data_IF_735164508119
#
_entry.id   IF_735164508119
#
_cell.length_a   1.000
_cell.length_b   1.000
_cell.length_c   1.000
_cell.angle_alpha   90.00
_cell.angle_beta   90.00
_cell.angle_gamma   90.00
#
_symmetry.space_group_name_H-M   'P 1'
#
loop_
_entity.id
_entity.type
_entity.pdbx_description
1 polymer ?
#
# COMPACT_ATOMS: atom_id res chain seq x y z
N UNK A 1 -10.17 15.18 -8.89
CA UNK A 1 -9.64 15.24 -7.57
C UNK A 1 -10.20 16.17 -6.18
N UNK A 2 -10.84 17.36 -6.79
CA UNK A 2 -12.08 17.68 -5.45
C UNK A 2 -12.83 17.18 -4.87
N UNK A 3 -13.32 15.94 -5.59
CA UNK A 3 -14.21 14.75 -5.19
C UNK A 3 -14.44 14.28 -4.03
N UNK A 4 -13.07 13.46 -3.46
CA UNK A 4 -12.65 13.22 -2.52
C UNK A 4 -12.90 14.00 -1.39
N UNK A 5 -11.97 15.15 -1.39
CA UNK A 5 -12.30 16.29 -0.28
C UNK A 5 -13.75 16.82 0.01
N UNK A 6 -14.42 16.77 -0.58
CA UNK A 6 -15.64 17.25 -0.58
C UNK A 6 -16.67 16.16 -0.06
N UNK A 7 -16.18 15.30 -0.17
CA UNK A 7 -17.16 13.69 0.31
C UNK A 7 -16.85 13.81 1.84
N UNK A 8 -15.45 13.94 2.06
CA UNK A 8 -15.16 13.88 3.45
C UNK A 8 -15.57 14.84 4.35
N UNK A 9 -15.76 16.07 3.82
CA UNK A 9 -16.28 17.36 4.09
C UNK A 9 -18.13 17.72 4.77
N UNK A 10 -18.57 16.37 3.50
CA UNK A 10 -20.01 16.32 3.46
C UNK A 10 -20.11 15.34 4.91
N UNK A 11 -19.15 14.08 5.07
CA UNK A 11 -19.40 13.71 5.73
C UNK A 11 -19.22 13.72 7.45
N UNK A 12 -18.51 15.26 7.55
CA UNK A 12 -18.09 15.42 8.54
C UNK A 12 -19.11 16.80 8.95
N UNK A 13 -19.77 17.25 8.18
CA UNK A 13 -20.91 18.05 8.43
C UNK A 13 -21.93 17.30 8.86
N UNK A 14 -22.45 16.02 7.81
CA UNK A 14 -23.17 14.97 8.04
C UNK A 14 -23.56 14.17 9.52
N UNK A 15 -22.43 14.20 9.92
CA UNK A 15 -21.30 13.53 11.10
C UNK A 15 -21.97 14.40 12.76
N UNK A 16 -21.47 15.76 12.03
CA UNK A 16 -21.89 17.07 13.00
C UNK A 16 -22.90 17.56 13.26
N UNK A 17 -24.52 16.68 12.49
CA UNK A 17 -25.52 17.60 12.23
C UNK A 17 -26.44 15.88 12.42
N UNK A 18 -25.69 15.04 12.93
CA UNK A 18 -27.01 13.75 12.76
C UNK A 18 -28.04 13.44 13.92
N UNK A 19 -28.55 12.92 13.88
CA UNK A 19 -30.03 12.88 14.37
C UNK A 19 -30.43 11.23 14.62
N UNK A 20 -29.35 10.81 15.68
CA UNK A 20 -29.41 9.49 16.32
C UNK A 20 -28.30 9.02 15.86
N UNK A 21 -28.14 7.72 16.78
CA UNK A 21 -27.09 6.85 16.53
C UNK A 21 -26.75 5.86 14.83
N UNK A 22 -28.26 6.19 14.03
CA UNK A 22 -28.42 5.50 12.38
C UNK A 22 -28.81 6.90 12.03
N UNK A 23 -28.27 7.70 11.47
CA UNK A 23 -28.59 8.91 10.55
C UNK A 23 -28.68 8.21 9.35
N UNK A 24 -29.16 8.12 8.10
CA UNK A 24 -29.03 7.58 6.89
C UNK A 24 -28.08 8.97 6.13
N UNK A 25 -28.14 9.88 6.58
CA UNK A 25 -27.49 11.12 5.83
C UNK A 25 -25.63 10.61 5.89
N UNK A 26 -25.54 9.86 7.62
CA UNK A 26 -24.12 10.18 7.65
C UNK A 26 -23.93 8.75 6.68
N UNK A 27 -24.30 7.73 7.02
CA UNK A 27 -24.12 6.44 6.64
C UNK A 27 -24.23 6.00 4.61
N UNK A 28 -24.99 7.34 3.89
CA UNK A 28 -24.97 7.73 2.57
C UNK A 28 -23.64 8.33 2.57
N UNK A 29 -23.71 9.34 3.20
CA UNK A 29 -22.18 10.43 3.24
C UNK A 29 -20.72 9.53 3.16
N UNK A 30 -21.05 7.83 3.72
CA UNK A 30 -19.43 7.34 4.01
C UNK A 30 -19.58 6.61 2.68
N UNK A 31 -20.39 5.93 1.99
CA UNK A 31 -20.34 5.34 0.93
C UNK A 31 -20.02 6.39 0.02
N UNK A 32 -20.47 7.43 0.22
CA UNK A 32 -19.97 8.81 -1.04
C UNK A 32 -18.69 8.97 -1.02
N UNK A 33 -17.79 8.70 0.42
CA UNK A 33 -16.39 8.89 0.19
C UNK A 33 -15.68 7.39 -0.28
N UNK A 34 -16.15 6.21 -0.25
CA UNK A 34 -15.95 5.05 -0.41
C UNK A 34 -15.98 5.09 -2.33
N UNK A 35 -16.92 5.61 -3.18
CA UNK A 35 -16.42 5.50 -4.17
C UNK A 35 -15.77 7.17 -4.37
N UNK A 36 -15.96 7.63 -4.03
CA UNK A 36 -14.80 9.32 -4.31
C UNK A 36 -13.57 8.92 -4.17
N UNK A 37 -13.08 7.93 -3.28
CA UNK A 37 -11.63 7.37 -3.13
C UNK A 37 -11.13 6.28 -4.08
N UNK A 38 -12.35 5.19 -4.71
CA UNK A 38 -11.69 4.48 -5.85
C UNK A 38 -11.44 5.17 -6.84
N UNK A 39 -12.41 6.38 -7.26
CA UNK A 39 -12.13 7.04 -8.21
C UNK A 39 -10.85 8.16 -7.99
N UNK A 40 -10.49 8.09 -6.67
CA UNK A 40 -8.70 8.66 -6.85
C UNK A 40 -7.91 7.92 -6.99
N UNK A 41 -7.86 6.72 -6.30
CA UNK A 41 -6.89 5.63 -6.59
C UNK A 41 -7.53 5.34 -8.07
N UNK A 42 -8.00 4.77 -8.91
CA UNK A 42 -8.14 4.38 -10.27
C UNK A 42 -6.98 5.81 -11.05
N UNK A 43 -7.40 7.27 -10.32
CA UNK A 43 -6.67 8.32 -11.86
C UNK A 43 -5.24 8.16 -11.06
N UNK A 44 -5.21 8.08 -9.55
CA UNK A 44 -3.41 8.09 -9.00
C UNK A 44 -2.63 7.35 -9.56
N UNK A 45 -3.14 5.77 -9.94
CA UNK A 45 -2.76 4.69 -10.74
C UNK A 45 -2.43 5.03 -11.98
N UNK A 46 -3.31 5.57 -13.11
CA UNK A 46 -3.52 5.67 -14.28
C UNK A 46 -2.46 6.72 -14.79
N UNK A 47 -2.05 7.83 -13.56
CA UNK A 47 -1.44 8.94 -13.83
C UNK A 47 0.31 8.43 -13.50
N UNK A 48 0.12 7.62 -12.56
CA UNK A 48 1.87 7.92 -11.61
C UNK A 48 2.16 6.21 -11.73
N UNK A 49 1.20 5.48 -11.98
CA UNK A 49 1.47 3.71 -11.33
C UNK A 49 1.46 3.79 -9.82
N UNK A 50 0.90 4.33 -9.06
CA UNK A 50 1.20 4.19 -7.77
C UNK A 50 -0.43 3.81 -7.01
N UNK A 51 -0.44 3.47 -6.05
CA UNK A 51 -1.74 3.20 -4.90
C UNK A 51 -1.53 4.06 -3.42
N UNK A 52 -2.86 3.95 -2.91
CA UNK A 52 -2.29 4.25 -1.01
C UNK A 52 -2.21 3.20 -0.46
N UNK A 53 -1.85 3.53 0.74
CA UNK A 53 -1.97 2.18 1.75
C UNK A 53 -3.09 2.40 2.44
N UNK A 54 -4.35 2.73 1.95
CA UNK A 54 -5.61 3.04 2.85
C UNK A 54 -6.76 1.83 1.62
N UNK A 55 -7.43 1.36 2.95
CA UNK A 55 -8.49 0.34 1.86
C UNK A 55 -9.66 0.65 2.42
N UNK A 56 -10.94 0.77 1.71
CA UNK A 56 -12.16 0.92 1.74
C UNK A 56 -12.64 -0.33 2.57
N UNK A 57 -13.64 -0.17 3.52
CA UNK A 57 -14.44 -1.34 3.98
C UNK A 57 -15.93 -1.09 3.84
N UNK A 58 -15.95 -1.65 2.50
CA UNK A 58 -17.12 -1.74 2.29
C UNK A 58 -17.91 -3.03 3.07
N UNK A 59 -19.15 -2.87 4.21
CA UNK A 59 -19.87 -3.73 4.38
C UNK A 59 -20.55 -4.72 3.18
N UNK A 60 -20.00 -5.62 2.86
CA UNK A 60 -20.32 -6.56 1.81
C UNK A 60 -21.90 -6.77 2.32
N UNK A 61 -23.00 -6.49 1.40
CA UNK A 61 -24.53 -6.90 1.93
C UNK A 61 -24.16 -8.57 1.76
N UNK A 62 -24.05 -9.53 3.30
CA UNK A 62 -24.18 -10.58 3.75
C UNK A 62 -25.38 -10.99 3.53
N UNK A 63 -25.95 -10.81 2.05
CA UNK A 63 -27.37 -10.89 2.44
C UNK A 63 -27.68 -10.91 0.64
N UNK A 64 -27.53 -12.15 -0.07
CA UNK A 64 -28.86 -13.39 -0.61
C UNK A 64 -27.86 -14.03 -1.55
N UNK A 65 -28.22 -15.16 -1.50
CA UNK A 65 -28.39 -16.55 -2.14
C UNK A 65 -27.91 -16.60 -3.54
N UNK A 66 -26.13 -17.31 -3.43
CA UNK A 66 -25.85 -17.94 -4.45
C UNK A 66 -26.62 -19.33 -4.81
N UNK A 67 -27.42 -19.60 -5.32
CA UNK A 67 -28.33 -20.59 -5.12
C UNK A 67 -28.21 -20.83 -7.11
N UNK A 68 -27.03 -20.45 -7.90
CA UNK A 68 -27.12 -20.48 -8.98
C UNK A 68 -26.69 -22.20 -9.33
N UNK A 69 -27.62 -22.90 -9.43
CA UNK A 69 -27.09 -24.29 -10.08
C UNK A 69 -27.74 -24.15 -10.90
N UNK A 70 -26.44 -23.19 -12.14
CA UNK A 70 -26.25 -23.84 -13.65
C UNK A 70 -25.61 -25.18 -13.72
N UNK A 71 -26.53 -26.34 -14.01
CA UNK A 71 -25.77 -27.13 -14.64
C UNK A 71 -26.57 -27.32 -16.16
N UNK A 72 -25.41 -27.36 -16.54
CA UNK A 72 -25.43 -27.32 -17.87
C UNK A 72 -23.67 -27.20 -18.57
N UNK A 73 -22.56 -27.76 -19.26
CA UNK A 73 -22.49 -29.09 -20.16
C UNK A 73 -21.00 -29.36 -20.48
N UNK A 74 -20.54 -30.42 -20.61
CA UNK A 74 -19.26 -31.18 -21.60
C UNK A 74 -18.92 -30.11 -22.58
N UNK A 75 -17.84 -29.49 -22.75
CA UNK A 75 -16.78 -29.33 -23.98
C UNK A 75 -15.43 -29.84 -23.70
N UNK A 76 -14.87 -30.80 -23.70
CA UNK A 76 -13.83 -31.33 -24.46
C UNK A 76 -13.59 -30.93 -26.06
N UNK A 77 -12.23 -30.01 -25.66
CA UNK A 77 -11.46 -30.10 -27.58
C UNK A 77 -10.29 -29.71 -27.30
N UNK A 78 -9.57 -31.07 -27.53
CA UNK A 78 -8.14 -30.98 -28.22
C UNK A 78 -6.91 -29.84 -27.66
N UNK A 79 -5.85 -30.03 -26.74
CA UNK A 79 -4.85 -29.23 -26.96
C UNK A 79 -3.66 -29.96 -28.03
N UNK A 80 -3.69 -29.19 -29.15
CA UNK A 80 -2.39 -29.64 -30.28
C UNK A 80 -1.79 -28.44 -30.39
N UNK A 81 -0.96 -28.15 -29.26
CA UNK A 81 -0.22 -27.12 -29.40
C UNK A 81 1.45 -27.54 -29.28
N UNK A 82 2.12 -28.69 -30.20
CA UNK A 82 3.37 -28.69 -29.91
C UNK A 82 4.38 -27.51 -30.75
N UNK A 83 4.55 -26.04 -30.08
CA UNK A 83 5.80 -25.40 -30.53
C UNK A 83 6.26 -24.36 -29.50
N UNK A 84 7.42 -24.83 -28.61
CA UNK A 84 8.11 -23.77 -28.44
C UNK A 84 9.63 -24.07 -28.23
N UNK A 85 10.45 -23.87 -29.21
CA UNK A 85 11.50 -24.21 -29.66
C UNK A 85 12.32 -24.38 -28.27
N UNK A 86 13.55 -24.95 -27.81
CA UNK A 86 14.30 -24.89 -26.89
C UNK A 86 15.12 -23.70 -27.99
N UNK A 87 15.08 -22.62 -26.53
CA UNK A 87 15.96 -21.36 -26.58
C UNK A 87 17.36 -21.98 -25.64
N UNK A 88 17.56 -22.49 -26.41
CA UNK A 88 19.52 -23.14 -25.61
C UNK A 88 20.21 -21.60 -24.96
N UNK A 89 21.00 -21.98 -24.61
CA UNK A 89 22.22 -20.40 -23.78
C UNK A 89 21.59 -19.63 -23.11
N UNK A 90 21.43 -19.61 -21.60
CA UNK A 90 21.42 -18.82 -20.97
C UNK A 90 22.74 -19.04 -20.43
N UNK A 91 24.08 -18.44 -20.27
CA UNK A 91 25.78 -18.58 -19.99
C UNK A 91 25.27 -18.36 -18.82
N UNK A 92 25.77 -19.13 -17.74
CA UNK A 92 25.68 -19.61 -16.63
C UNK A 92 27.31 -18.92 -16.06
N UNK A 93 28.37 -18.38 -16.71
CA UNK A 93 29.50 -18.36 -16.04
C UNK A 93 30.34 -16.65 -16.16
N UNK A 94 29.30 -15.67 -15.86
CA UNK A 94 29.97 -14.79 -15.78
C UNK A 94 29.30 -14.27 -14.11
N UNK A 95 30.26 -14.48 -13.08
CA UNK A 95 30.50 -13.93 -12.07
C UNK A 95 31.75 -13.59 -11.97
N UNK A 96 32.45 -12.99 -11.90
CA UNK A 96 33.77 -13.09 -11.62
C UNK A 96 33.79 -11.98 -10.24
N UNK A 97 34.26 -13.63 -9.03
CA UNK A 97 34.22 -13.27 -7.86
C UNK A 97 34.91 -13.53 -7.17
N UNK A 98 36.66 -12.20 -7.85
CA UNK A 98 37.65 -11.76 -7.29
C UNK A 98 37.96 -10.13 -7.01
N UNK A 99 37.21 -9.81 -6.62
CA UNK A 99 37.40 -7.68 -6.20
C UNK A 99 36.97 -7.73 -4.83
N UNK A 100 36.95 -8.68 -3.80
CA UNK A 100 36.71 -8.24 -2.58
C UNK A 100 38.15 -8.60 -1.81
N UNK A 101 38.95 -7.31 -1.86
CA UNK A 101 39.93 -7.46 -0.64
C UNK A 101 40.49 -5.70 -1.22
N UNK A 102 39.96 -5.20 -0.32
CA UNK A 102 40.40 -3.82 0.47
C UNK A 102 39.94 -3.36 1.43
N UNK A 103 39.64 -3.76 2.31
CA UNK A 103 38.50 -3.19 3.48
C UNK A 103 39.17 -3.47 4.97
N UNK A 104 40.54 -3.31 4.98
CA UNK A 104 41.70 -2.81 5.87
C UNK A 104 41.86 -1.62 6.39
N UNK A 105 42.06 -1.58 7.88
CA UNK A 105 43.00 -0.20 8.60
C UNK A 105 42.80 1.01 8.41
N UNK A 106 41.41 1.26 9.51
CA UNK A 106 42.02 2.25 10.29
C UNK A 106 41.55 2.22 11.57
N UNK A 107 41.56 1.37 12.60
CA UNK A 107 41.11 1.64 14.26
C UNK A 107 42.14 2.37 14.60
N UNK A 108 41.71 4.09 15.25
CA UNK A 108 42.47 4.98 16.38
C UNK A 108 41.27 5.41 17.37
N UNK A 109 40.95 4.67 17.66
CA UNK A 109 40.31 5.13 19.57
C UNK A 109 41.75 5.43 20.18
N UNK A 110 41.76 7.11 20.03
CA UNK A 110 41.89 7.30 21.36
C UNK A 110 42.55 8.69 21.59
N UNK A 111 41.47 9.62 22.00
CA UNK A 111 42.25 10.50 23.40
C UNK A 111 41.30 11.57 23.81
N UNK A 112 40.81 11.15 25.43
CA UNK A 112 40.00 11.89 26.26
C UNK A 112 40.76 13.14 26.18
N UNK A 113 39.42 13.97 26.34
CA UNK A 113 39.59 15.24 26.98
C UNK A 113 38.19 15.25 28.47
N UNK A 114 38.08 14.83 29.45
CA UNK A 114 37.47 15.03 30.39
C UNK A 114 36.94 16.25 30.08
N UNK A 115 35.68 16.64 30.27
CA UNK A 115 35.25 17.91 30.85
C UNK A 115 34.17 17.65 32.06
N UNK A 116 34.33 17.44 33.36
CA UNK A 116 33.66 17.53 34.46
C UNK A 116 34.42 17.71 35.38
N UNK A 117 34.20 18.76 35.75
CA UNK A 117 34.71 19.37 37.54
C UNK A 117 35.07 21.44 37.38
N UNK A 118 34.00 21.75 37.97
CA UNK A 118 34.70 22.74 38.96
C UNK A 118 34.72 24.05 38.75
N UNK A 119 33.93 25.13 38.25
CA UNK A 119 33.94 26.39 38.70
C UNK A 119 32.70 26.70 39.94
N UNK A 120 33.30 26.46 41.13
CA UNK A 120 33.05 27.03 41.96
C UNK A 120 32.49 28.31 41.91
N UNK A 121 31.35 28.53 43.00
CA UNK A 121 30.56 29.42 43.43
C UNK A 121 31.41 30.84 43.34
N UNK A 122 30.53 31.77 42.87
CA UNK A 122 30.94 33.54 43.55
C UNK A 122 29.33 34.23 43.59
N UNK A 123 28.63 34.01 44.37
CA UNK A 123 27.89 34.86 44.68
C UNK A 123 28.04 35.75 45.97
N UNK A 124 28.98 36.66 45.81
CA UNK A 124 29.50 38.00 46.57
C UNK A 124 30.01 39.04 45.69
#
# INVERSE_FOLDING_TARGET
MQALVSALEEHLAAASNRRGEDDPAVDGAYLAIADAFDAYEEALYDAYDEVTPLTVFAEEDDDLDEDDDSDDEDEEEEDDEELLEDNEMLDEDLVDEEDYDDLDEDSDAAKASDRDADSARRTR
#
